data_IF_888455006081
#
_entry.id   IF_888455006081
#
_cell.length_a   1.000
_cell.length_b   1.000
_cell.length_c   1.000
_cell.angle_alpha   90.00
_cell.angle_beta   90.00
_cell.angle_gamma   90.00
#
_symmetry.space_group_name_H-M   'P 1'
#
loop_
_entity.id
_entity.type
_entity.pdbx_description
1 polymer ?
#
# COMPACT_ATOMS: atom_id res chain seq x y z
N UNK A 1 16.64 17.52 24.41
CA UNK A 1 18.22 16.48 24.45
C UNK A 1 18.00 15.52 23.28
N UNK A 2 16.63 14.33 23.09
CA UNK A 2 16.33 13.45 22.11
C UNK A 2 16.40 13.74 20.83
N UNK A 3 15.80 14.89 20.41
CA UNK A 3 15.86 15.46 19.28
C UNK A 3 16.95 15.84 18.23
N UNK A 4 18.41 16.16 19.41
CA UNK A 4 18.95 16.31 18.75
C UNK A 4 19.89 15.19 18.21
N UNK A 5 20.03 14.28 19.16
CA UNK A 5 20.76 12.95 18.98
C UNK A 5 19.78 12.79 17.86
N UNK A 6 18.54 12.07 17.17
CA UNK A 6 17.90 11.81 16.67
C UNK A 6 18.24 12.40 15.11
N UNK A 7 18.72 13.76 14.86
CA UNK A 7 19.32 14.42 14.05
C UNK A 7 20.26 13.91 13.60
N UNK A 8 21.46 14.09 14.80
CA UNK A 8 22.72 13.42 14.41
C UNK A 8 22.67 11.99 13.89
N UNK A 9 22.13 11.48 14.50
CA UNK A 9 21.70 9.31 13.95
C UNK A 9 20.93 9.79 12.61
N UNK A 10 20.34 10.69 12.06
CA UNK A 10 19.60 10.36 10.73
C UNK A 10 20.87 11.22 9.81
N UNK A 11 21.72 11.90 9.97
CA UNK A 11 22.65 13.00 9.26
C UNK A 11 23.68 11.72 8.93
N UNK A 12 23.87 10.73 10.11
CA UNK A 12 25.35 9.84 10.15
C UNK A 12 24.70 8.43 9.14
N UNK A 13 23.99 8.10 9.18
CA UNK A 13 22.58 7.01 8.23
C UNK A 13 22.72 7.14 6.67
N UNK A 14 22.68 8.52 7.09
CA UNK A 14 22.61 9.39 5.36
C UNK A 14 23.93 9.43 4.60
N UNK A 15 25.05 9.99 5.36
CA UNK A 15 25.65 10.00 4.91
C UNK A 15 26.71 8.20 4.45
N UNK A 16 26.51 7.09 5.68
CA UNK A 16 27.04 6.01 5.39
C UNK A 16 26.23 5.24 4.29
N UNK A 17 24.86 5.85 4.10
CA UNK A 17 24.30 4.85 2.65
C UNK A 17 24.85 6.02 1.60
N UNK A 18 25.33 7.46 1.60
CA UNK A 18 25.86 7.96 0.43
C UNK A 18 27.15 7.31 0.14
N UNK A 19 28.16 7.16 1.01
CA UNK A 19 29.31 6.31 0.64
C UNK A 19 29.27 4.61 0.60
N UNK A 20 28.04 4.16 0.21
CA UNK A 20 27.95 2.78 0.19
C UNK A 20 27.26 2.51 -1.48
N UNK A 21 26.80 3.74 -1.37
CA UNK A 21 26.07 4.25 -3.47
C UNK A 21 27.13 4.66 -4.04
N UNK A 22 27.92 5.33 -3.40
CA UNK A 22 28.79 6.47 -4.36
C UNK A 22 30.14 6.23 -3.47
N UNK A 23 30.71 5.22 -4.10
CA UNK A 23 32.58 4.89 -3.47
C UNK A 23 33.65 6.23 -3.35
N UNK A 24 33.29 7.07 -3.95
CA UNK A 24 34.10 8.48 -4.69
C UNK A 24 33.57 9.31 -3.17
N UNK A 25 32.20 8.96 -3.05
CA UNK A 25 31.39 10.52 -1.62
C UNK A 25 32.27 10.76 -0.59
N UNK A 26 33.04 11.77 -0.13
CA UNK A 26 33.60 11.49 1.29
C UNK A 26 32.73 12.27 1.74
N UNK A 27 32.78 12.56 2.94
CA UNK A 27 31.80 13.57 4.17
C UNK A 27 32.73 14.77 4.59
N UNK A 28 32.44 15.98 4.29
CA UNK A 28 32.99 17.22 4.37
C UNK A 28 32.47 17.03 5.87
N UNK A 29 33.36 17.15 6.96
CA UNK A 29 32.99 17.48 8.07
C UNK A 29 32.81 19.29 8.38
N UNK A 30 32.04 19.55 7.99
CA UNK A 30 32.23 21.53 8.10
C UNK A 30 32.51 21.64 9.91
N UNK A 31 33.28 21.81 10.38
CA UNK A 31 33.60 22.35 11.51
C UNK A 31 33.53 23.13 11.74
N UNK A 32 32.64 24.21 12.53
CA UNK A 32 32.08 25.61 12.84
C UNK A 32 33.26 26.11 12.91
N UNK A 33 33.58 27.11 11.65
CA UNK A 33 33.95 28.23 11.93
C UNK A 33 33.18 29.59 12.63
N UNK A 34 32.91 29.44 13.70
CA UNK A 34 32.09 30.77 14.14
C UNK A 34 32.70 31.72 13.94
N UNK A 35 31.95 33.00 13.45
CA UNK A 35 31.98 34.04 13.45
C UNK A 35 30.46 34.58 12.92
N UNK A 36 29.70 34.92 14.18
CA UNK A 36 28.32 35.93 14.09
C UNK A 36 28.88 37.05 13.49
N UNK A 37 27.73 37.45 12.66
CA UNK A 37 27.26 38.99 12.40
C UNK A 37 25.84 39.05 11.75
N UNK A 38 24.91 39.31 12.67
CA UNK A 38 23.95 40.04 12.45
C UNK A 38 22.80 40.20 11.26
N UNK A 39 21.45 39.97 11.64
CA UNK A 39 20.15 40.84 11.79
C UNK A 39 19.71 41.46 10.14
N UNK A 40 18.83 40.39 9.55
CA UNK A 40 17.75 42.00 8.65
C UNK A 40 16.21 40.95 8.96
N UNK A 41 15.33 41.54 9.65
CA UNK A 41 13.57 41.68 9.52
C UNK A 41 13.18 41.83 8.17
N UNK A 42 12.50 41.08 7.20
CA UNK A 42 11.70 41.74 6.63
C UNK A 42 9.97 40.81 7.23
N UNK A 43 9.04 41.49 7.25
CA UNK A 43 7.67 41.18 7.75
C UNK A 43 6.77 41.67 6.30
N UNK A 44 5.68 40.50 6.11
CA UNK A 44 4.30 40.93 5.44
C UNK A 44 3.91 40.54 4.23
N UNK A 45 2.80 39.18 4.35
CA UNK A 45 1.88 39.90 4.65
C UNK A 45 0.77 38.31 4.18
N UNK A 46 -0.59 38.54 5.48
CA UNK A 46 -1.62 37.24 5.14
C UNK A 46 -2.06 37.69 3.65
N UNK A 47 -2.27 36.15 3.15
CA UNK A 47 -3.77 35.52 2.36
C UNK A 47 -4.24 34.70 3.27
N UNK A 48 -5.19 35.04 3.28
CA UNK A 48 -6.32 33.93 4.21
C UNK A 48 -7.10 33.79 2.58
N UNK A 49 -7.07 31.88 2.60
CA UNK A 49 -8.04 31.02 2.12
C UNK A 49 -8.49 30.37 2.72
N UNK A 50 -9.61 30.74 3.72
CA UNK A 50 -10.25 29.67 4.41
C UNK A 50 -11.06 28.49 3.48
N UNK A 51 -10.21 26.74 3.92
CA UNK A 51 -10.97 26.01 3.44
C UNK A 51 -11.06 24.88 4.60
N UNK A 52 -11.80 24.95 5.22
CA UNK A 52 -12.36 24.23 6.48
C UNK A 52 -11.88 22.95 6.39
N UNK A 53 -11.28 22.16 6.98
CA UNK A 53 -11.29 20.71 6.92
C UNK A 53 -12.53 20.25 8.37
N UNK A 54 -13.26 19.62 7.32
CA UNK A 54 -14.21 19.22 8.26
C UNK A 54 -13.71 18.10 9.07
N UNK A 55 -14.10 18.25 10.43
CA UNK A 55 -13.81 17.17 11.31
C UNK A 55 -14.82 16.39 11.06
N UNK A 56 -14.63 15.08 10.85
CA UNK A 56 -15.30 13.96 10.96
C UNK A 56 -15.08 12.97 12.33
N UNK A 57 -15.24 13.30 13.23
CA UNK A 57 -15.67 13.03 14.26
C UNK A 57 -16.33 11.62 14.62
N UNK A 58 -15.26 10.26 14.16
CA UNK A 58 -15.78 9.32 14.03
C UNK A 58 -14.42 8.31 15.03
N UNK A 59 -14.14 8.63 15.98
CA UNK A 59 -13.36 7.78 16.79
C UNK A 59 -14.26 7.49 18.14
N UNK A 60 -15.12 6.06 17.25
CA UNK A 60 -15.52 5.02 18.51
C UNK A 60 -14.34 3.89 18.31
N UNK A 61 -13.63 3.49 18.97
CA UNK A 61 -12.90 2.67 19.31
C UNK A 61 -13.67 1.50 19.60
N UNK A 62 -13.78 0.10 18.59
CA UNK A 62 -14.23 -0.90 18.84
C UNK A 62 -13.28 -2.12 17.88
N UNK A 63 -12.74 -2.74 19.45
CA UNK A 63 -11.62 -3.67 19.76
C UNK A 63 -12.23 -4.63 18.95
N UNK A 64 -12.21 -5.14 17.73
CA UNK A 64 -12.93 -5.84 16.33
C UNK A 64 -12.18 -6.21 15.67
N UNK A 65 -10.91 -6.04 15.86
CA UNK A 65 -9.97 -6.65 14.20
C UNK A 65 -9.01 -8.04 15.01
N UNK A 66 -9.03 -8.78 13.69
CA UNK A 66 -8.33 -10.17 13.56
C UNK A 66 -6.98 -9.76 13.27
N UNK A 67 -5.98 -10.49 13.99
CA UNK A 67 -4.65 -10.45 13.23
C UNK A 67 -4.27 -11.94 13.33
N UNK A 68 -4.01 -12.13 12.11
CA UNK A 68 -3.24 -13.01 11.05
C UNK A 68 -2.20 -13.13 11.12
N UNK A 69 -1.55 -13.71 11.68
CA UNK A 69 0.26 -14.42 11.36
C UNK A 69 0.38 -14.77 10.50
N UNK A 70 1.34 -14.03 9.82
CA UNK A 70 1.96 -15.31 8.79
C UNK A 70 2.52 -16.15 9.04
N UNK A 71 2.56 -17.44 8.18
CA UNK A 71 3.13 -18.46 8.11
C UNK A 71 5.21 -18.17 8.17
N UNK A 72 6.16 -18.58 9.45
CA UNK A 72 7.07 -19.03 8.82
C UNK A 72 7.58 -19.15 7.38
N UNK A 73 7.99 -17.94 6.71
CA UNK A 73 8.25 -18.15 5.46
C UNK A 73 7.96 -17.08 4.37
N UNK A 74 7.31 -16.44 4.69
CA UNK A 74 6.68 -14.79 4.37
C UNK A 74 8.14 -14.26 3.78
N UNK A 75 8.58 -13.95 2.98
CA UNK A 75 9.59 -13.18 2.37
C UNK A 75 8.87 -11.38 2.66
N UNK A 76 8.94 -11.12 4.18
CA UNK A 76 8.85 -9.58 4.50
C UNK A 76 10.26 -8.95 4.87
N UNK A 77 10.63 -8.41 4.33
CA UNK A 77 12.38 -7.26 4.44
C UNK A 77 12.74 -7.23 5.17
N UNK A 78 12.04 -7.18 6.47
CA UNK A 78 12.71 -7.41 8.09
C UNK A 78 12.00 -8.37 8.78
N UNK A 79 11.32 -9.09 8.65
CA UNK A 79 10.30 -9.71 10.12
C UNK A 79 9.05 -10.46 9.49
N UNK A 80 8.14 -10.99 10.57
CA UNK A 80 6.99 -11.49 10.34
C UNK A 80 5.68 -10.32 9.86
N UNK A 81 5.37 -10.12 8.57
CA UNK A 81 4.45 -9.18 8.34
C UNK A 81 3.24 -9.47 9.02
N UNK A 82 2.28 -8.76 10.50
CA UNK A 82 1.42 -8.98 10.60
C UNK A 82 0.00 -8.50 9.80
N UNK A 83 -1.13 -9.08 9.36
CA UNK A 83 -2.26 -8.68 8.47
C UNK A 83 -3.34 -8.48 9.36
N UNK A 84 -3.64 -7.34 9.36
CA UNK A 84 -4.88 -7.35 10.26
C UNK A 84 -5.92 -6.54 9.57
N UNK A 85 -7.25 -7.07 9.50
CA UNK A 85 -8.41 -6.86 8.99
C UNK A 85 -9.45 -6.94 10.20
N UNK A 86 -10.97 -6.14 9.75
CA UNK A 86 -11.60 -6.14 10.59
C UNK A 86 -12.16 -7.57 10.71
N UNK A 87 -12.47 -8.04 11.81
CA UNK A 87 -13.61 -9.31 12.25
C UNK A 87 -14.77 -9.50 11.34
N UNK A 88 -15.41 -8.42 11.08
CA UNK A 88 -16.72 -8.70 9.79
C UNK A 88 -16.45 -7.71 9.15
N UNK A 89 -16.75 -8.47 7.52
CA UNK A 89 -16.67 -7.70 6.36
C UNK A 89 -17.95 -6.40 6.40
N UNK A 90 -17.71 -5.10 6.18
CA UNK A 90 -18.44 -4.40 6.20
C UNK A 90 -19.67 -4.57 4.95
N UNK A 91 -19.58 -5.28 4.20
CA UNK A 91 -20.57 -5.74 3.03
C UNK A 91 -20.08 -7.08 2.48
N UNK A 92 -20.70 -7.80 3.34
CA UNK A 92 -21.00 -9.47 3.54
C UNK A 92 -21.61 -10.24 2.18
N UNK A 93 -22.48 -9.54 1.73
CA UNK A 93 -23.07 -9.80 0.43
C UNK A 93 -23.18 -8.90 -0.99
N UNK A 94 -21.38 -8.92 -1.31
CA UNK A 94 -21.40 -8.16 -2.43
C UNK A 94 -21.50 -9.09 -4.06
N UNK A 95 -22.24 -8.77 -4.90
CA UNK A 95 -22.29 -9.91 -5.93
C UNK A 95 -21.29 -9.43 -6.97
N UNK A 96 -21.06 -10.50 -7.86
CA UNK A 96 -19.45 -10.19 -8.41
C UNK A 96 -19.88 -9.19 -9.50
N UNK A 97 -21.51 -9.00 -10.08
CA UNK A 97 -21.59 -7.80 -10.79
C UNK A 97 -21.49 -6.22 -10.02
N UNK A 98 -21.61 -6.29 -8.81
CA UNK A 98 -21.37 -4.85 -7.96
C UNK A 98 -19.73 -5.18 -8.07
N UNK A 99 -18.74 -5.78 -8.02
CA UNK A 99 -17.09 -5.86 -8.30
C UNK A 99 -17.04 -5.65 -9.29
N UNK A 100 -17.15 -5.96 -10.21
CA UNK A 100 -16.91 -5.50 -11.72
C UNK A 100 -17.32 -3.76 -12.30
N UNK A 101 -18.93 -3.45 -11.59
CA UNK A 101 -19.14 -2.03 -11.91
C UNK A 101 -18.71 -1.34 -11.00
N UNK A 102 -18.84 -1.35 -9.66
CA UNK A 102 -18.27 -0.42 -8.74
C UNK A 102 -16.63 -0.26 -8.54
N UNK A 103 -16.21 -1.77 -8.43
CA UNK A 103 -14.80 -1.95 -8.25
C UNK A 103 -13.63 -2.08 -9.08
N UNK A 104 -14.58 -2.29 -10.68
CA UNK A 104 -13.41 -2.13 -11.41
C UNK A 104 -13.26 -3.47 -12.13
N UNK A 105 -13.33 -4.75 -11.31
CA UNK A 105 -13.45 -5.89 -11.42
C UNK A 105 -13.53 -6.54 -12.28
N UNK A 106 -13.40 -6.62 -13.73
CA UNK A 106 -14.43 -6.92 -14.86
C UNK A 106 -13.57 -8.25 -15.02
N UNK A 107 -12.45 -8.69 -14.84
CA UNK A 107 -12.05 -10.14 -14.94
C UNK A 107 -11.66 -10.88 -13.69
N UNK A 108 -12.80 -10.69 -12.87
CA UNK A 108 -13.25 -11.11 -11.31
C UNK A 108 -12.96 -12.11 -11.16
N UNK A 109 -13.97 -12.93 -12.22
CA UNK A 109 -14.34 -14.67 -11.82
C UNK A 109 -13.33 -15.00 -12.64
N UNK A 110 -12.55 -15.05 -14.45
CA UNK A 110 -11.25 -15.58 -14.83
C UNK A 110 -10.07 -15.50 -13.80
N UNK A 111 -9.68 -14.25 -13.32
CA UNK A 111 -8.68 -14.43 -12.02
C UNK A 111 -9.28 -15.59 -10.96
N UNK A 112 -10.35 -15.18 -10.70
CA UNK A 112 -10.31 -16.16 -9.46
C UNK A 112 -10.57 -17.80 -9.87
N UNK A 113 -11.08 -18.06 -10.65
CA UNK A 113 -11.18 -19.27 -11.59
C UNK A 113 -9.61 -20.02 -11.30
N UNK A 114 -8.74 -19.39 -11.95
CA UNK A 114 -7.45 -19.72 -11.69
C UNK A 114 -6.67 -19.40 -10.65
N UNK A 115 -7.12 -19.03 -9.51
CA UNK A 115 -6.67 -19.06 -8.26
C UNK A 115 -7.07 -20.22 -7.44
N UNK A 116 -8.04 -20.46 -7.89
CA UNK A 116 -9.03 -21.99 -7.26
C UNK A 116 -8.49 -23.00 -7.72
N UNK A 117 -8.13 -23.35 -8.68
CA UNK A 117 -7.46 -24.29 -9.86
C UNK A 117 -6.53 -24.33 -9.51
N UNK A 118 -5.70 -23.44 -8.98
CA UNK A 118 -3.85 -23.44 -8.34
C UNK A 118 -3.68 -23.92 -6.90
N UNK A 119 -4.54 -23.24 -6.16
CA UNK A 119 -4.35 -23.78 -4.56
C UNK A 119 -5.40 -24.11 -3.44
N UNK A 120 -6.80 -24.47 -4.68
CA UNK A 120 -7.68 -25.55 -4.27
C UNK A 120 -7.91 -26.39 -5.17
N UNK A 121 -6.88 -27.62 -5.22
CA UNK A 121 -6.91 -29.02 -6.31
C UNK A 121 -8.22 -29.72 -5.96
N UNK A 122 -8.71 -29.55 -4.92
CA UNK A 122 -9.79 -30.39 -4.34
C UNK A 122 -11.75 -29.80 -4.57
N UNK A 123 -11.00 -28.54 -5.11
CA UNK A 123 -12.73 -27.62 -5.00
C UNK A 123 -13.07 -28.18 -6.35
N UNK A 124 -14.58 -28.85 -6.49
CA UNK A 124 -15.19 -29.43 -7.49
C UNK A 124 -15.86 -28.16 -8.15
N UNK A 125 -15.94 -26.98 -7.31
CA UNK A 125 -16.96 -26.26 -7.65
C UNK A 125 -16.38 -24.71 -8.50
N UNK A 126 -17.04 -24.92 -9.47
CA UNK A 126 -16.43 -22.85 -10.60
C UNK A 126 -17.09 -22.07 -9.93
N UNK A 127 -16.11 -21.34 -9.97
CA UNK A 127 -16.52 -19.59 -9.56
C UNK A 127 -17.95 -19.19 -11.15
N UNK A 128 -19.05 -18.78 -9.92
CA UNK A 128 -19.74 -18.27 -11.48
C UNK A 128 -20.26 -16.74 -10.68
N UNK A 129 -21.25 -16.01 -11.65
CA UNK A 129 -21.45 -14.84 -11.72
C UNK A 129 -22.48 -14.56 -10.67
N UNK A 130 -23.06 -15.68 -10.32
CA UNK A 130 -24.32 -15.53 -9.36
C UNK A 130 -23.60 -15.74 -7.69
N UNK A 131 -22.36 -15.57 -7.38
CA UNK A 131 -21.77 -15.60 -6.38
C UNK A 131 -21.67 -14.44 -5.49
N UNK A 132 -21.52 -14.74 -4.20
CA UNK A 132 -21.51 -13.42 -3.39
C UNK A 132 -19.80 -13.76 -2.31
N UNK A 133 -19.23 -12.60 -2.45
CA UNK A 133 -18.32 -12.75 -1.64
C UNK A 133 -18.56 -11.11 -0.38
N UNK A 134 -17.98 -11.45 0.56
CA UNK A 134 -17.65 -10.87 1.87
C UNK A 134 -16.20 -9.89 1.62
N UNK A 135 -16.75 -8.26 1.47
CA UNK A 135 -15.55 -7.31 0.75
C UNK A 135 -15.15 -6.92 1.87
N UNK A 136 -13.71 -6.59 2.38
CA UNK A 136 -12.98 -5.23 3.29
C UNK A 136 -12.96 -4.25 2.59
N UNK A 137 -13.29 -2.81 3.61
CA UNK A 137 -12.60 -1.65 2.85
C UNK A 137 -11.06 -1.19 2.91
N UNK A 138 -10.37 -2.02 3.60
CA UNK A 138 -8.86 -1.45 3.92
C UNK A 138 -8.15 -3.04 5.04
N UNK A 139 -7.24 -2.83 4.89
CA UNK A 139 -6.07 -4.00 5.41
C UNK A 139 -5.24 -2.99 6.21
N UNK A 140 -4.64 -3.18 7.19
CA UNK A 140 -3.72 -2.58 8.49
C UNK A 140 -2.56 -3.68 7.86
N UNK A 141 -1.28 -3.62 7.44
CA UNK A 141 0.20 -4.56 7.45
C UNK A 141 1.19 -3.72 8.39
N UNK A 142 1.14 -4.78 9.31
CA UNK A 142 2.17 -4.13 10.27
C UNK A 142 3.60 -4.99 9.85
N UNK A 143 4.51 -4.15 9.73
CA UNK A 143 5.97 -4.47 9.88
C UNK A 143 6.57 -4.53 11.08
N UNK A 144 7.97 -5.02 11.23
CA UNK A 144 9.15 -5.00 12.15
C UNK A 144 9.52 -3.64 11.99
N UNK A 145 9.98 -2.71 12.51
CA UNK A 145 10.94 -0.89 12.25
C UNK A 145 12.05 -1.60 11.83
N UNK A 146 12.49 -1.45 9.94
CA UNK A 146 13.59 -1.67 10.20
C UNK A 146 14.93 -1.05 10.46
N UNK A 147 14.29 0.14 11.34
CA UNK A 147 15.84 0.62 12.53
C UNK A 147 15.76 0.19 13.28
N UNK A 148 15.32 -0.95 14.17
CA UNK A 148 15.74 -1.85 14.93
C UNK A 148 15.97 -1.28 16.42
N UNK A 149 15.71 -0.06 16.33
CA UNK A 149 15.66 0.94 17.87
C UNK A 149 14.44 0.92 18.75
N UNK A 150 13.62 -0.14 18.66
CA UNK A 150 12.48 -0.28 19.68
C UNK A 150 11.42 0.91 19.46
N UNK A 151 11.59 1.15 18.72
CA UNK A 151 10.33 2.24 17.76
C UNK A 151 8.83 1.34 17.67
N UNK A 152 7.54 1.59 17.88
CA UNK A 152 6.13 0.58 17.77
C UNK A 152 6.56 -0.25 16.14
N UNK A 153 5.74 -1.19 16.15
CA UNK A 153 5.48 -1.45 14.44
C UNK A 153 4.81 -0.13 13.96
N UNK A 154 5.50 0.02 12.82
CA UNK A 154 5.30 1.02 11.41
C UNK A 154 3.71 0.15 11.08
N UNK A 155 2.73 0.81 10.79
CA UNK A 155 1.57 0.52 10.02
C UNK A 155 0.94 1.20 8.94
N UNK A 156 0.92 0.28 7.78
CA UNK A 156 0.58 0.93 6.52
C UNK A 156 -0.85 0.28 6.05
N UNK A 157 -1.90 1.26 5.83
CA UNK A 157 -3.29 0.59 5.66
C UNK A 157 -3.01 1.01 3.74
N UNK A 158 -3.44 0.08 3.53
CA UNK A 158 -4.17 -0.43 2.30
C UNK A 158 -5.78 -0.62 1.93
N UNK A 159 -6.42 0.32 1.30
CA UNK A 159 -7.89 0.91 1.17
C UNK A 159 -7.98 0.20 -0.68
N UNK A 160 -9.42 -0.45 -0.80
CA UNK A 160 -10.15 -0.98 -1.43
C UNK A 160 -11.53 -0.30 -1.15
N UNK A 161 -11.62 0.52 -1.67
CA UNK A 161 -12.89 1.65 -1.67
C UNK A 161 -13.47 1.39 -2.68
N UNK A 162 -14.91 1.65 -3.71
CA UNK A 162 -15.40 2.46 -4.53
C UNK A 162 -15.76 3.51 -4.14
N UNK A 163 -16.05 3.70 -5.30
CA UNK A 163 -17.15 5.59 -5.22
C UNK A 163 -17.81 5.59 -4.24
N UNK A 164 -18.16 6.44 -3.08
CA UNK A 164 -19.78 6.09 -2.64
C UNK A 164 -20.64 7.38 -3.05
N UNK A 165 -21.97 7.37 -3.38
CA UNK A 165 -22.59 8.89 -3.20
C UNK A 165 -22.60 9.35 -2.19
N UNK A 166 -23.13 10.42 -1.97
CA UNK A 166 -22.89 11.33 -0.35
C UNK A 166 -23.83 10.98 0.22
N UNK A 167 -23.38 10.45 1.48
CA UNK A 167 -24.17 9.62 2.39
C UNK A 167 -25.64 11.00 2.83
N UNK A 168 -25.79 11.88 2.84
CA UNK A 168 -26.33 12.90 3.07
C UNK A 168 -27.03 14.04 2.39
N UNK A 169 -28.01 14.39 1.81
CA UNK A 169 -27.85 15.64 1.29
C UNK A 169 -26.76 17.01 1.10
N UNK A 170 -26.19 17.51 0.91
CA UNK A 170 -25.28 18.33 0.97
C UNK A 170 -23.97 17.89 1.87
N UNK A 171 -23.87 16.77 1.56
CA UNK A 171 -22.24 16.14 1.56
C UNK A 171 -21.43 15.73 0.64
N UNK A 172 -20.73 15.84 0.67
CA UNK A 172 -19.68 15.60 -1.32
C UNK A 172 -19.67 14.03 -0.80
N UNK A 173 -20.00 13.45 -2.37
CA UNK A 173 -19.41 12.33 -2.68
C UNK A 173 -18.23 11.82 -1.99
N UNK A 174 -18.16 10.27 -1.41
CA UNK A 174 -16.81 9.94 -1.68
C UNK A 174 -15.63 9.21 -2.15
N UNK A 175 -14.63 9.97 -3.31
CA UNK A 175 -14.14 9.54 -4.49
C UNK A 175 -13.36 7.73 -4.27
N UNK A 176 -13.24 7.10 -5.11
CA UNK A 176 -12.69 5.94 -4.68
C UNK A 176 -11.34 5.82 -4.75
N UNK A 177 -10.95 4.73 -3.71
CA UNK A 177 -9.53 4.71 -3.14
C UNK A 177 -9.55 3.17 -3.38
N UNK A 178 -8.28 3.26 -4.30
CA UNK A 178 -7.70 1.94 -4.98
C UNK A 178 -5.75 1.80 -4.97
N UNK A 179 -5.73 1.45 -3.33
CA UNK A 179 -4.37 2.23 -3.15
C UNK A 179 -3.52 0.87 -4.00
N UNK A 180 -2.07 1.45 -4.24
CA UNK A 180 -1.02 0.68 -4.58
C UNK A 180 -0.41 -0.39 -3.60
N UNK A 181 0.40 -1.76 -3.93
CA UNK A 181 1.00 -2.56 -3.62
C UNK A 181 2.09 -3.09 -4.23
N UNK A 182 3.11 -3.16 -3.51
CA UNK A 182 3.96 -4.31 -3.94
C UNK A 182 3.77 -6.15 -3.71
N UNK A 183 4.02 -6.82 -4.55
CA UNK A 183 4.05 -7.65 -4.30
C UNK A 183 5.24 -8.74 -4.92
N UNK A 184 5.87 -9.73 -3.90
CA UNK A 184 6.87 -10.53 -4.33
C UNK A 184 6.01 -11.56 -4.80
N UNK A 185 6.65 -11.97 -6.19
CA UNK A 185 6.06 -12.78 -6.92
C UNK A 185 6.89 -14.56 -6.69
N UNK A 186 7.80 -14.41 -6.27
CA UNK A 186 9.19 -14.79 -6.81
C UNK A 186 9.53 -15.66 -5.32
N UNK A 187 9.65 -14.88 -4.65
CA UNK A 187 10.36 -14.95 -3.36
C UNK A 187 12.23 -14.93 -3.33
N UNK A 188 11.90 -13.62 -4.49
CA UNK A 188 13.39 -13.39 -5.26
C UNK A 188 13.29 -11.83 -4.56
N UNK A 189 12.80 -11.34 -3.57
CA UNK A 189 13.46 -10.00 -3.26
C UNK A 189 14.45 -10.58 -1.96
N UNK A 190 15.63 -10.74 -2.60
CA UNK A 190 16.77 -10.90 -1.86
C UNK A 190 17.54 -9.60 -1.36
N UNK A 191 17.12 -8.79 -2.81
CA UNK A 191 18.23 -7.42 -2.47
C UNK A 191 17.70 -6.28 -2.97
N UNK A 192 16.35 -5.66 -2.83
CA UNK A 192 15.82 -4.80 -3.34
C UNK A 192 14.46 -4.74 -3.38
N UNK A 193 14.27 -3.51 -4.51
CA UNK A 193 12.78 -3.48 -5.39
C UNK A 193 12.87 -4.75 -6.73
N UNK A 194 14.19 -4.94 -6.34
CA UNK A 194 14.39 -6.11 -7.77
C UNK A 194 13.68 -7.43 -7.50
N UNK A 195 12.49 -7.55 -8.67
CA UNK A 195 11.64 -9.03 -8.22
C UNK A 195 10.19 -8.54 -7.79
N UNK A 196 10.20 -7.68 -7.31
CA UNK A 196 8.77 -7.03 -6.57
C UNK A 196 8.23 -6.01 -7.84
N UNK A 197 6.53 -6.80 -7.85
CA UNK A 197 6.03 -6.07 -8.82
C UNK A 197 4.85 -4.86 -7.78
N UNK A 198 5.01 -3.74 -9.00
CA UNK A 198 3.42 -2.52 -8.42
C UNK A 198 2.03 -3.38 -8.63
N UNK A 199 1.04 -3.37 -7.81
CA UNK A 199 -0.23 -3.61 -8.21
C UNK A 199 -0.82 -2.69 -7.71
N UNK A 200 -2.29 -2.56 -8.65
CA UNK A 200 -3.43 -1.90 -7.50
C UNK A 200 -4.17 -2.64 -6.83
N UNK A 201 -4.21 -2.29 -5.88
CA UNK A 201 -5.44 -3.20 -4.70
C UNK A 201 -6.56 -2.91 -5.15
N UNK A 202 -7.98 -3.54 -5.99
CA UNK A 202 -8.85 -3.44 -6.19
C UNK A 202 -10.05 -3.86 -5.28
N UNK A 203 -10.30 -5.26 -4.57
CA UNK A 203 -11.02 -6.16 -3.99
C UNK A 203 -10.00 -6.45 -2.73
N UNK A 204 -10.90 -6.44 -1.41
CA UNK A 204 -9.83 -7.68 -0.55
C UNK A 204 -11.55 -8.01 0.09
N UNK A 205 -10.89 -9.55 -0.35
CA UNK A 205 -12.37 -10.24 0.08
C UNK A 205 -12.06 -11.71 0.84
N UNK A 206 -12.84 -12.22 1.66
CA UNK A 206 -12.44 -13.44 2.07
C UNK A 206 -13.75 -14.76 1.18
N UNK A 207 -12.80 -15.60 0.82
CA UNK A 207 -13.16 -17.13 0.11
C UNK A 207 -14.25 -17.40 1.01
N UNK A 208 -15.84 -17.68 0.32
CA UNK A 208 -16.64 -18.52 0.27
C UNK A 208 -16.32 -19.27 0.89
N UNK A 209 -17.13 -20.26 2.27
CA UNK A 209 -17.20 -21.64 2.47
C UNK A 209 -16.91 -22.82 1.91
N UNK A 210 -17.93 -22.66 0.82
CA UNK A 210 -18.49 -23.15 -0.07
C UNK A 210 -16.88 -24.01 -1.21
N UNK A 211 -16.06 -22.97 -1.27
CA UNK A 211 -14.85 -23.21 -2.23
C UNK A 211 -13.99 -24.24 -1.69
N UNK A 212 -14.30 -24.35 0.27
CA UNK A 212 -13.22 -24.53 0.72
C UNK A 212 -12.76 -24.13 1.74
N UNK A 213 -11.94 -24.51 3.15
CA UNK A 213 -11.38 -23.37 4.00
C UNK A 213 -10.47 -23.25 3.79
N UNK A 214 -10.07 -21.60 3.08
CA UNK A 214 -8.86 -20.71 3.26
C UNK A 214 -8.49 -20.02 4.08
N UNK A 215 -7.55 -19.56 4.62
CA UNK A 215 -7.03 -19.19 6.22
C UNK A 215 -7.20 -17.95 6.07
N UNK A 216 -6.59 -17.02 4.87
CA UNK A 216 -6.23 -15.81 4.77
C UNK A 216 -7.28 -15.57 3.78
N UNK A 217 -7.66 -13.78 3.78
CA UNK A 217 -8.46 -13.22 2.79
C UNK A 217 -7.63 -12.84 1.68
N UNK A 218 -8.16 -12.99 0.08
CA UNK A 218 -7.63 -13.01 -1.02
C UNK A 218 -7.93 -11.61 -1.33
N UNK A 219 -7.15 -10.88 -2.07
CA UNK A 219 -6.96 -9.63 -2.84
C UNK A 219 -7.07 -9.84 -4.17
N UNK A 220 -7.74 -9.31 -5.40
CA UNK A 220 -8.33 -8.99 -6.32
C UNK A 220 -7.21 -7.74 -6.86
N UNK A 221 -6.33 -7.98 -7.34
CA UNK A 221 -5.22 -6.36 -8.04
C UNK A 221 -5.07 -6.89 -9.36
N UNK A 222 -4.86 -5.29 -9.67
CA UNK A 222 -4.48 -5.73 -10.88
C UNK A 222 -3.22 -4.55 -11.44
N UNK A 223 -2.05 -5.63 -11.60
CA UNK A 223 -0.84 -5.81 -12.13
C UNK A 223 -0.56 -4.34 -12.79
N UNK A 224 0.73 -3.46 -13.00
CA UNK A 224 1.20 -2.90 -13.76
C UNK A 224 2.44 -3.37 -14.29
N UNK A 225 2.44 -3.66 -15.57
CA UNK A 225 3.14 -3.87 -16.49
C UNK A 225 4.28 -2.72 -16.77
N UNK A 226 5.58 -3.16 -15.57
CA UNK A 226 6.64 -2.12 -16.13
C UNK A 226 7.84 -1.62 -15.34
N UNK A 227 8.24 -1.79 -14.24
CA UNK A 227 9.75 -1.39 -14.03
C UNK A 227 11.09 -1.68 -15.68
N UNK A 228 10.50 -1.05 -16.68
CA UNK A 228 11.46 -1.39 -17.65
C UNK A 228 11.38 -0.29 -19.01
N UNK A 229 10.86 0.88 -18.62
CA UNK A 229 10.88 1.81 -19.82
C UNK A 229 11.08 3.32 -18.87
N UNK A 230 12.67 3.90 -18.44
CA UNK A 230 12.96 4.98 -18.25
C UNK A 230 12.39 6.22 -19.34
N UNK A 231 11.56 6.57 -19.09
CA UNK A 231 11.26 7.97 -20.30
C UNK A 231 12.15 8.91 -19.91
N UNK A 232 12.72 8.89 -21.13
CA UNK A 232 14.17 9.73 -21.21
C UNK A 232 14.11 11.20 -21.31
N UNK A 233 12.81 11.62 -21.27
CA UNK A 233 12.46 12.93 -21.11
C UNK A 233 12.25 13.31 -19.60
N UNK A 234 11.86 12.24 -19.04
CA UNK A 234 11.55 12.75 -17.51
C UNK A 234 12.64 12.21 -16.33
N UNK A 235 13.15 10.80 -16.60
CA UNK A 235 14.25 9.97 -15.94
C UNK A 235 13.35 9.67 -14.59
N UNK A 236 11.79 9.24 -15.24
CA UNK A 236 10.52 8.34 -14.63
C UNK A 236 10.08 6.82 -15.24
N UNK A 237 9.72 6.05 -14.29
CA UNK A 237 8.83 5.09 -14.91
C UNK A 237 7.63 5.20 -15.40
N UNK A 238 7.72 4.55 -16.75
CA UNK A 238 6.12 3.98 -17.46
C UNK A 238 5.95 2.94 -17.17
N UNK A 239 4.97 2.76 -16.59
CA UNK A 239 4.22 1.92 -16.08
C UNK A 239 2.53 1.13 -17.29
N UNK A 240 2.64 0.37 -17.33
CA UNK A 240 1.24 0.15 -18.02
C UNK A 240 0.24 -0.56 -17.50
N UNK A 241 -1.33 -0.66 -17.45
CA UNK A 241 -1.81 -1.74 -17.22
C UNK A 241 -2.18 -3.07 -17.75
N UNK A 242 -1.76 -4.15 -17.12
CA UNK A 242 -1.78 -5.55 -16.96
C UNK A 242 -2.75 -6.32 -17.10
N UNK A 243 -2.61 -7.84 -17.29
CA UNK A 243 -3.28 -8.52 -16.46
C UNK A 243 -4.06 -8.58 -15.16
N UNK A 244 -5.40 -8.11 -14.56
CA UNK A 244 -5.74 -8.98 -13.31
C UNK A 244 -5.39 -10.24 -12.91
N UNK A 245 -5.41 -10.28 -11.33
CA UNK A 245 -5.29 -11.76 -10.58
C UNK A 245 -5.85 -11.91 -9.15
N UNK A 246 -6.42 -12.63 -8.71
CA UNK A 246 -6.16 -12.84 -7.07
C UNK A 246 -5.00 -13.28 -6.63
N UNK A 247 -4.44 -12.56 -5.80
CA UNK A 247 -3.28 -13.38 -4.90
C UNK A 247 -4.08 -13.65 -3.16
N UNK A 248 -2.99 -14.05 -2.97
CA UNK A 248 -2.87 -13.88 -1.16
C UNK A 248 -2.61 -12.42 -0.77
N UNK A 249 -3.07 -12.28 0.39
CA UNK A 249 -3.23 -10.85 1.21
C UNK A 249 -1.76 -10.89 1.64
N UNK A 250 -0.55 -12.57 1.99
CA UNK A 250 0.22 -12.87 2.41
C UNK A 250 1.26 -12.49 1.55
N UNK A 251 0.92 -11.92 -0.08
CA UNK A 251 1.88 -12.14 -1.07
C UNK A 251 2.14 -10.59 -1.28
N UNK A 252 1.32 -9.70 -0.55
CA UNK A 252 1.38 -8.33 -0.41
C UNK A 252 2.51 -8.21 0.61
N UNK A 253 3.25 -6.80 -0.34
CA UNK A 253 4.71 -6.44 1.03
C UNK A 253 4.58 -5.05 0.55
N UNK A 254 4.19 -4.13 1.81
CA UNK A 254 4.46 -2.74 1.49
C UNK A 254 5.47 -2.10 3.01
N UNK A 255 5.98 -1.14 2.87
CA UNK A 255 6.28 0.16 3.24
C UNK A 255 5.82 1.29 2.00
N UNK A 256 4.72 1.44 1.71
CA UNK A 256 4.06 2.90 1.03
C UNK A 256 4.83 4.11 1.66
N UNK A 257 5.03 4.16 2.78
CA UNK A 257 5.58 5.27 3.41
C UNK A 257 6.84 5.60 3.07
N UNK A 258 7.75 4.35 2.40
CA UNK A 258 9.18 4.57 1.81
C UNK A 258 8.96 5.26 0.10
N UNK A 259 7.79 4.90 -0.47
CA UNK A 259 7.59 5.01 -1.71
C UNK A 259 7.45 6.68 -1.88
N UNK A 260 6.85 7.34 -0.30
CA UNK A 260 6.76 8.44 -0.38
C UNK A 260 8.06 9.56 -0.07
N UNK A 261 8.71 9.07 0.66
CA UNK A 261 9.97 9.58 0.58
C UNK A 261 11.51 9.55 -0.43
N UNK A 262 11.20 7.80 -1.22
CA UNK A 262 11.37 8.02 -2.61
C UNK A 262 10.61 8.86 -3.45
N UNK A 263 10.96 9.99 -3.73
CA UNK A 263 10.40 10.98 -4.84
C UNK A 263 9.78 10.00 -6.10
N UNK A 264 8.36 9.21 -5.93
CA UNK A 264 8.11 8.29 -6.95
C UNK A 264 6.61 8.55 -7.24
N UNK A 265 6.51 9.94 -8.07
CA UNK A 265 5.65 10.31 -7.88
C UNK A 265 5.02 9.61 -9.38
N UNK A 266 4.14 8.73 -8.93
CA UNK A 266 3.46 7.80 -10.37
C UNK A 266 2.22 8.46 -11.06
N UNK A 267 2.66 9.25 -11.52
CA UNK A 267 1.03 9.73 -12.51
C UNK A 267 0.59 8.45 -13.20
N UNK A 268 -0.44 7.99 -13.11
CA UNK A 268 -1.06 7.25 -13.85
C UNK A 268 -1.81 8.13 -14.80
N UNK A 269 -1.62 8.26 -15.87
CA UNK A 269 -2.46 8.65 -17.12
C UNK A 269 -3.28 7.85 -17.48
N UNK A 270 -4.79 8.03 -17.04
CA UNK A 270 -5.69 7.19 -17.52
C UNK A 270 -6.36 7.90 -19.15
N UNK A 271 -5.65 6.66 -20.20
CA UNK A 271 -5.73 7.10 -21.35
C UNK A 271 -7.39 6.04 -21.43
N UNK A 272 -8.30 7.11 -21.91
CA UNK A 272 -9.84 6.20 -21.97
C UNK A 272 -9.67 6.11 -23.49
N UNK A 273 -9.50 4.63 -24.38
CA UNK A 273 -10.39 4.73 -25.62
C UNK A 273 -12.10 4.09 -24.72
#
# INVERSE_FOLDING_TARGET
>A
MIRWLRRQESVDAYTAFLAWVMPEYEATDYEENSDDEDEEDENEELISSTVLPCEDSDQKNNNNEESLPCPPGSTSWLGQTIHTIAKKAPSQATTVRTLQESYGAEDFIPALRKFVKKNLPNCGIEPHEADVFEVYKRVKLQYKSLQGFGDPPEADTIRATPARPAPRPGRCPTPPYFDTALVDHKGLAVTGIEGVEVVQVHIIFKLPPEFGPYPHPLVYVEYFTGCRILAETYGMWVVHRAMPLVISIRDLDIPVTLLGRLKMSLMCAQVSL
#
